data_IF_445465638426
#
_entry.id   IF_445465638426
#
_cell.length_a   1.000
_cell.length_b   1.000
_cell.length_c   1.000
_cell.angle_alpha   90.00
_cell.angle_beta   90.00
_cell.angle_gamma   90.00
#
_symmetry.space_group_name_H-M   'P 1'
#
loop_
_entity.id
_entity.type
_entity.pdbx_description
1 polymer ?
#
# COMPACT_ATOMS: atom_id res chain seq x y z
N UNK A 1 3.94 58.99 -55.79
CA UNK A 1 3.43 59.19 -54.10
C UNK A 1 1.76 58.94 -53.79
N UNK A 2 1.82 57.49 -53.15
CA UNK A 2 0.63 57.33 -52.71
C UNK A 2 0.94 56.92 -51.51
N UNK A 3 -0.24 57.78 -50.62
CA UNK A 3 -0.13 58.16 -48.64
C UNK A 3 -0.31 56.84 -48.43
N UNK A 4 0.35 56.22 -47.19
CA UNK A 4 0.87 55.50 -46.10
C UNK A 4 -0.67 55.45 -45.04
N UNK A 5 -1.38 54.40 -45.68
CA UNK A 5 -2.73 54.06 -44.64
C UNK A 5 -2.47 53.80 -43.31
N UNK A 6 -2.88 54.61 -42.32
CA UNK A 6 -3.22 54.36 -40.82
C UNK A 6 -3.07 52.62 -40.04
N UNK A 7 -3.19 51.76 -40.34
CA UNK A 7 -3.89 50.62 -38.88
C UNK A 7 -4.08 49.62 -39.50
N UNK A 8 -3.43 48.69 -38.76
CA UNK A 8 -4.00 48.16 -37.23
C UNK A 8 -2.73 47.03 -36.66
N UNK A 9 -1.68 47.55 -35.73
CA UNK A 9 -0.99 47.17 -34.96
C UNK A 9 -1.57 46.19 -33.72
N UNK A 10 -2.11 45.07 -34.31
CA UNK A 10 -2.33 44.07 -33.33
C UNK A 10 -1.44 43.81 -32.77
N UNK A 11 -0.90 44.54 -31.68
CA UNK A 11 -0.18 44.18 -30.65
C UNK A 11 -1.22 43.12 -29.77
N UNK A 12 -0.77 41.38 -30.00
CA UNK A 12 -1.02 41.22 -28.98
C UNK A 12 -0.32 40.88 -27.81
N UNK A 13 -0.62 41.93 -27.15
CA UNK A 13 -0.91 41.85 -25.41
C UNK A 13 -1.29 40.36 -25.08
N UNK A 14 -0.20 39.42 -24.86
CA UNK A 14 -0.32 38.53 -24.06
C UNK A 14 -0.69 38.80 -22.37
N UNK A 15 -1.65 39.12 -22.35
CA UNK A 15 -2.16 39.31 -20.84
C UNK A 15 -2.02 38.14 -20.93
N UNK A 16 -0.79 38.06 -20.16
CA UNK A 16 -0.17 37.10 -18.81
C UNK A 16 -1.60 36.72 -18.04
N UNK A 17 -1.88 35.56 -18.78
CA UNK A 17 -3.27 35.20 -17.48
C UNK A 17 -3.08 35.15 -16.35
N UNK A 18 -2.70 35.87 -15.23
CA UNK A 18 -2.35 35.86 -13.93
C UNK A 18 -3.11 35.05 -13.51
N UNK A 19 -3.24 33.84 -13.09
CA UNK A 19 -3.92 32.86 -12.74
C UNK A 19 -4.25 33.13 -11.26
N UNK A 20 -4.95 34.26 -10.87
CA UNK A 20 -4.91 34.10 -9.59
C UNK A 20 -5.98 33.08 -8.72
N UNK A 21 -4.93 31.70 -8.89
CA UNK A 21 -5.60 30.91 -7.76
C UNK A 21 -5.22 31.60 -6.54
N UNK A 22 -7.00 32.11 -6.19
CA UNK A 22 -6.72 32.71 -4.92
C UNK A 22 -6.33 31.73 -3.34
N UNK A 23 -5.37 32.51 -3.11
CA UNK A 23 -5.09 31.86 -1.89
C UNK A 23 -3.56 32.99 -1.26
N UNK A 24 -3.37 34.11 -2.28
CA UNK A 24 -1.84 34.61 -2.07
C UNK A 24 -0.24 33.91 -2.06
N UNK A 25 -0.39 32.61 -1.85
CA UNK A 25 0.43 31.77 -1.62
C UNK A 25 1.52 31.79 -2.86
N UNK A 26 2.56 32.33 -3.30
CA UNK A 26 3.37 32.18 -4.09
C UNK A 26 4.62 31.30 -4.34
N UNK A 27 5.41 30.51 -4.99
CA UNK A 27 6.77 30.12 -4.78
C UNK A 27 7.77 30.90 -4.99
N UNK A 28 9.01 31.14 -3.68
CA UNK A 28 10.19 32.10 -3.87
C UNK A 28 11.10 31.46 -4.88
N UNK A 29 12.59 32.20 -4.98
CA UNK A 29 13.14 31.72 -6.15
C UNK A 29 14.14 30.47 -5.85
N UNK A 30 14.03 30.10 -3.75
CA UNK A 30 14.67 28.55 -3.61
C UNK A 30 13.67 27.27 -4.15
N UNK A 31 12.21 28.06 -4.39
CA UNK A 31 11.68 26.76 -4.42
C UNK A 31 10.48 26.72 -3.31
N UNK A 32 10.35 27.39 -2.44
CA UNK A 32 9.64 27.26 -1.21
C UNK A 32 8.29 28.00 -1.17
N UNK A 33 7.50 27.67 -0.72
CA UNK A 33 6.02 28.04 -0.92
C UNK A 33 5.66 29.46 0.04
N UNK A 34 5.41 30.52 0.08
CA UNK A 34 5.70 31.69 1.10
C UNK A 34 4.09 32.28 0.76
N UNK A 35 3.64 32.59 2.39
CA UNK A 35 2.01 33.18 2.30
C UNK A 35 2.31 34.59 1.96
N UNK A 36 1.34 35.59 1.48
CA UNK A 36 1.36 36.65 1.46
C UNK A 36 2.11 38.41 1.87
N UNK A 37 2.68 37.81 3.38
CA UNK A 37 3.51 38.55 4.24
C UNK A 37 4.66 37.92 4.31
N UNK A 38 5.23 37.01 3.11
CA UNK A 38 6.48 36.48 2.76
C UNK A 38 6.87 35.14 3.91
N UNK A 39 6.04 35.04 4.81
CA UNK A 39 6.63 33.86 5.95
C UNK A 39 6.31 32.28 4.92
N UNK A 40 7.12 31.87 5.47
CA UNK A 40 7.44 30.22 4.72
C UNK A 40 6.67 29.20 5.27
N UNK A 41 5.59 28.88 4.24
CA UNK A 41 5.01 27.75 5.18
C UNK A 41 5.58 26.53 5.14
N UNK A 42 5.59 25.89 6.34
CA UNK A 42 5.89 24.71 6.47
C UNK A 42 4.81 23.55 6.49
N UNK A 43 5.40 22.91 5.81
CA UNK A 43 4.06 21.41 5.59
C UNK A 43 4.88 20.36 5.97
N UNK A 44 4.28 19.45 7.33
CA UNK A 44 5.29 18.63 7.64
C UNK A 44 4.58 16.98 7.30
N UNK A 45 5.24 15.78 7.03
CA UNK A 45 4.86 14.86 6.92
C UNK A 45 3.49 14.58 7.45
N UNK A 46 3.05 14.82 8.62
CA UNK A 46 1.73 14.11 9.18
C UNK A 46 1.03 15.34 8.73
N UNK A 47 0.92 16.71 8.26
CA UNK A 47 0.00 17.45 7.58
C UNK A 47 -0.05 16.66 5.81
N UNK A 48 0.69 16.40 5.27
CA UNK A 48 0.19 15.36 4.09
C UNK A 48 -0.53 14.36 4.03
N UNK A 49 -0.36 13.95 5.19
CA UNK A 49 -1.29 12.19 5.66
C UNK A 49 -2.57 12.83 6.16
N UNK A 50 -2.60 13.88 6.93
CA UNK A 50 -3.61 14.05 7.33
C UNK A 50 -4.95 15.15 6.21
N UNK A 51 -3.85 15.42 5.19
CA UNK A 51 -5.12 15.86 3.78
C UNK A 51 -5.43 15.12 2.97
N UNK A 52 -4.49 14.15 2.81
CA UNK A 52 -4.44 12.62 1.96
C UNK A 52 -5.75 11.96 2.38
N UNK A 53 -6.04 11.49 3.70
CA UNK A 53 -6.73 11.17 4.85
C UNK A 53 -8.55 11.83 4.20
N UNK A 54 -8.15 12.82 4.51
CA UNK A 54 -9.61 13.49 4.06
C UNK A 54 -9.54 13.62 2.72
N UNK A 55 -8.99 13.40 1.78
CA UNK A 55 -9.41 13.46 0.33
C UNK A 55 -10.22 12.18 0.27
N UNK A 56 -9.68 11.37 1.21
CA UNK A 56 -10.06 9.66 0.50
C UNK A 56 -11.52 9.57 1.19
N UNK A 57 -11.92 10.59 2.52
CA UNK A 57 -13.79 10.54 2.88
C UNK A 57 -14.52 10.73 1.63
N UNK A 58 -13.90 12.06 0.28
CA UNK A 58 -14.68 12.20 -0.46
C UNK A 58 -14.47 11.79 -1.60
N UNK A 59 -15.38 10.88 -1.51
CA UNK A 59 -15.11 9.88 -3.39
C UNK A 59 -14.84 10.77 -4.43
N UNK A 60 -14.90 12.04 -4.85
CA UNK A 60 -14.97 12.61 -5.77
C UNK A 60 -13.68 13.38 -6.11
N UNK A 61 -12.70 13.66 -4.69
CA UNK A 61 -12.01 15.08 -5.40
C UNK A 61 -10.47 14.14 -4.93
N UNK A 62 -10.14 13.80 -5.97
CA UNK A 62 -8.07 13.30 -6.08
C UNK A 62 -7.90 14.84 -5.88
N UNK A 63 -6.86 15.19 -5.22
CA UNK A 63 -5.68 16.22 -5.46
C UNK A 63 -4.21 16.04 -5.77
N UNK A 64 -4.40 16.06 -7.73
CA UNK A 64 -2.93 15.89 -8.29
C UNK A 64 -2.52 16.70 -8.05
N UNK A 65 -1.22 16.61 -7.98
CA UNK A 65 -0.24 17.51 -8.17
C UNK A 65 0.27 17.84 -9.84
N UNK A 66 0.10 19.25 -10.33
CA UNK A 66 0.44 18.90 -12.22
C UNK A 66 1.54 17.85 -12.39
N UNK A 67 2.60 18.56 -12.06
CA UNK A 67 3.90 17.50 -12.36
C UNK A 67 4.01 16.11 -12.05
N UNK A 68 3.02 15.64 -11.66
CA UNK A 68 3.11 13.93 -11.11
C UNK A 68 1.86 13.38 -11.89
N UNK A 69 0.45 14.90 -12.39
CA UNK A 69 -0.46 14.22 -13.60
C UNK A 69 0.53 13.47 -14.69
N UNK A 70 0.81 13.89 -15.49
CA UNK A 70 1.98 13.16 -16.11
C UNK A 70 2.38 11.84 -16.13
N UNK A 71 3.28 11.99 -15.18
CA UNK A 71 3.77 10.38 -14.67
C UNK A 71 2.77 9.42 -14.20
N UNK A 72 1.80 9.69 -13.35
CA UNK A 72 0.53 8.61 -13.55
C UNK A 72 -0.27 8.66 -14.63
N UNK A 73 0.14 8.95 -16.19
CA UNK A 73 -0.58 8.44 -17.24
C UNK A 73 1.05 7.12 -17.56
N UNK A 74 1.22 6.69 -17.14
CA UNK A 74 1.88 5.30 -17.05
C UNK A 74 1.24 3.95 -16.10
N UNK A 75 0.71 3.52 -17.04
CA UNK A 75 0.15 2.03 -16.52
C UNK A 75 -0.90 2.11 -15.40
N UNK A 76 -2.15 2.68 -15.96
CA UNK A 76 -3.66 2.61 -16.19
C UNK A 76 -3.20 1.94 -17.79
N UNK A 77 -2.92 0.72 -17.91
CA UNK A 77 -3.56 0.17 -19.40
C UNK A 77 -5.29 0.71 -19.65
N UNK A 78 -5.26 1.04 -20.65
CA UNK A 78 -7.10 1.67 -21.27
C UNK A 78 -8.06 0.49 -20.11
N UNK A 79 -8.47 0.75 -19.20
CA UNK A 79 -9.32 -0.02 -18.48
C UNK A 79 -10.44 -0.77 -19.55
N UNK A 80 -9.36 -1.93 -19.99
CA UNK A 80 -9.99 -3.12 -20.84
C UNK A 80 -11.10 -3.49 -19.73
N UNK A 81 -12.37 -3.13 -20.06
CA UNK A 81 -13.53 -3.88 -18.82
C UNK A 81 -13.38 -5.17 -19.08
N UNK A 82 -12.31 -5.70 -18.26
CA UNK A 82 -12.30 -6.95 -17.68
C UNK A 82 -14.24 -7.95 -17.65
N UNK A 83 -14.01 -9.07 -18.27
CA UNK A 83 -15.21 -9.89 -18.20
C UNK A 83 -14.75 -10.40 -16.64
N UNK A 84 -15.69 -10.61 -15.94
CA UNK A 84 -15.12 -11.93 -14.44
C UNK A 84 -14.59 -12.45 -14.49
N UNK A 85 -14.86 -13.30 -15.66
CA UNK A 85 -14.28 -14.44 -15.84
C UNK A 85 -12.63 -14.41 -16.39
N UNK A 86 -12.63 -13.08 -16.84
CA UNK A 86 -11.04 -12.87 -17.34
C UNK A 86 -10.21 -12.15 -15.87
N UNK A 87 -11.32 -11.62 -14.80
CA UNK A 87 -10.15 -11.41 -13.76
C UNK A 87 -10.18 -12.41 -12.90
N UNK A 88 -11.12 -13.55 -12.50
CA UNK A 88 -11.42 -14.83 -12.22
C UNK A 88 -10.19 -15.43 -12.47
N UNK A 89 -9.40 -15.81 -13.65
CA UNK A 89 -8.84 -16.46 -14.25
C UNK A 89 -7.25 -15.90 -14.07
N UNK A 90 -7.19 -14.37 -14.04
CA UNK A 90 -6.00 -14.01 -13.53
C UNK A 90 -5.47 -14.04 -12.40
N UNK A 91 -6.89 -13.75 -11.35
CA UNK A 91 -6.95 -14.15 -9.71
C UNK A 91 -6.15 -15.60 -9.18
N UNK A 92 -7.15 -16.52 -9.84
CA UNK A 92 -6.71 -18.00 -10.01
C UNK A 92 -5.00 -17.72 -10.21
N UNK A 93 -4.79 -17.55 -11.23
CA UNK A 93 -3.24 -17.79 -11.77
C UNK A 93 -2.11 -17.26 -10.47
N UNK A 94 -2.89 -15.89 -9.83
CA UNK A 94 -2.08 -15.52 -8.57
C UNK A 94 -2.10 -16.40 -7.97
N UNK A 95 -3.29 -16.81 -6.96
CA UNK A 95 -3.30 -18.02 -6.11
C UNK A 95 -2.62 -19.51 -5.88
N UNK A 96 -2.42 -19.57 -7.62
CA UNK A 96 -2.38 -20.95 -7.91
C UNK A 96 -1.09 -21.29 -7.08
N UNK A 97 0.08 -20.53 -7.48
CA UNK A 97 1.42 -21.21 -6.77
C UNK A 97 1.27 -20.90 -5.47
N UNK A 98 0.74 -20.16 -4.81
CA UNK A 98 0.48 -20.40 -3.20
C UNK A 98 -0.03 -21.17 -2.54
N UNK A 99 -1.42 -21.50 -3.42
CA UNK A 99 -2.12 -22.64 -3.10
C UNK A 99 -1.37 -24.05 -2.77
N UNK A 100 -0.45 -24.44 -3.96
CA UNK A 100 0.51 -25.30 -4.15
C UNK A 100 1.79 -24.98 -3.14
N UNK A 101 2.07 -24.11 -2.90
CA UNK A 101 3.14 -24.03 -1.67
C UNK A 101 2.46 -24.20 -0.17
N UNK A 102 0.76 -23.90 0.39
CA UNK A 102 0.89 -24.23 1.07
C UNK A 102 0.10 -25.82 1.67
N UNK A 103 -0.03 -26.37 0.04
CA UNK A 103 -0.26 -27.86 0.17
C UNK A 103 0.95 -28.70 0.69
N UNK A 104 2.02 -27.96 0.07
CA UNK A 104 3.37 -29.12 0.24
C UNK A 104 3.93 -28.36 1.60
N UNK A 105 3.45 -27.32 2.09
CA UNK A 105 4.21 -27.52 3.30
C UNK A 105 3.20 -27.97 4.60
N UNK A 106 2.06 -28.31 4.47
CA UNK A 106 0.80 -28.89 5.26
C UNK A 106 1.19 -30.20 4.97
N UNK A 107 1.68 -30.93 4.08
CA UNK A 107 2.50 -32.16 4.02
C UNK A 107 3.63 -32.48 4.98
N UNK A 108 4.72 -31.78 4.17
CA UNK A 108 5.87 -31.78 4.97
C UNK A 108 5.85 -31.29 6.77
N UNK A 109 4.67 -30.93 7.52
CA UNK A 109 4.72 -30.42 8.54
C UNK A 109 3.84 -31.80 9.21
N UNK A 110 2.90 -32.50 7.90
CA UNK A 110 2.00 -33.81 8.56
C UNK A 110 3.61 -34.97 8.59
N UNK A 111 4.49 -34.92 8.20
CA UNK A 111 5.21 -36.11 8.09
C UNK A 111 6.26 -35.68 9.30
N UNK A 112 6.20 -34.22 9.84
CA UNK A 112 6.76 -34.36 10.91
C UNK A 112 5.86 -34.47 12.69
N UNK A 113 4.81 -34.12 12.02
CA UNK A 113 3.97 -34.30 13.21
C UNK A 113 3.48 -35.16 13.75
N UNK A 114 2.70 -36.17 12.87
CA UNK A 114 2.73 -37.48 13.54
C UNK A 114 3.69 -38.29 14.42
N UNK A 115 4.84 -37.72 13.21
CA UNK A 115 6.23 -39.21 14.07
C UNK A 115 6.57 -38.50 15.54
N UNK A 116 6.42 -37.39 15.73
CA UNK A 116 6.70 -36.55 17.08
C UNK A 116 5.58 -37.05 17.66
N UNK A 117 4.03 -36.58 17.74
CA UNK A 117 3.03 -37.41 17.88
C UNK A 117 3.27 -38.88 18.52
N UNK A 118 3.53 -39.80 18.28
CA UNK A 118 3.67 -40.78 18.45
C UNK A 118 4.80 -41.21 19.17
N UNK A 119 5.77 -40.29 19.18
CA UNK A 119 6.98 -40.28 20.01
C UNK A 119 6.48 -39.95 21.50
N UNK A 120 5.85 -38.79 21.55
CA UNK A 120 5.10 -38.14 23.22
C UNK A 120 4.62 -38.65 23.89
N UNK A 121 3.01 -39.70 22.71
CA UNK A 121 2.34 -40.83 23.13
C UNK A 121 2.89 -41.89 24.12
N UNK A 122 4.27 -42.50 23.05
CA UNK A 122 4.59 -43.75 23.64
C UNK A 122 5.82 -43.18 25.00
N UNK A 123 6.33 -41.67 24.81
CA UNK A 123 7.21 -41.41 25.86
C UNK A 123 6.41 -41.22 27.48
N UNK A 124 5.22 -40.70 26.99
CA UNK A 124 3.70 -40.42 28.17
C UNK A 124 3.61 -41.53 29.05
N UNK A 125 3.15 -42.69 28.21
CA UNK A 125 3.33 -44.29 28.35
C UNK A 125 4.22 -44.38 29.28
N UNK A 126 5.59 -44.59 28.85
CA UNK A 126 6.52 -44.86 29.35
C UNK A 126 6.74 -44.58 30.80
N UNK A 127 6.35 -43.28 30.72
CA UNK A 127 6.62 -42.18 32.16
C UNK A 127 5.88 -42.68 33.27
N UNK A 128 4.48 -42.99 32.54
CA UNK A 128 2.89 -43.77 33.34
C UNK A 128 4.03 -44.80 34.37
N UNK A 129 4.22 -45.75 33.62
CA UNK A 129 4.50 -46.81 33.85
C UNK A 129 5.48 -47.38 34.85
N UNK A 130 7.16 -45.99 34.87
CA UNK A 130 7.89 -46.09 35.82
C UNK A 130 7.56 -45.37 37.09
N UNK A 131 6.40 -43.86 37.40
CA UNK A 131 5.50 -44.30 38.49
C UNK A 131 4.89 -45.33 39.50
N UNK A 132 4.44 -46.53 38.52
CA UNK A 132 4.09 -47.07 39.39
C UNK A 132 4.54 -47.87 39.52
N UNK A 133 5.77 -48.33 38.79
CA UNK A 133 6.99 -49.25 39.20
C UNK A 133 7.60 -48.70 40.68
N UNK A 134 7.56 -47.50 41.05
CA UNK A 134 8.13 -46.79 42.34
C UNK A 134 7.26 -46.45 43.33
N UNK A 135 6.00 -46.32 43.03
CA UNK A 135 4.90 -46.54 43.77
C UNK A 135 4.79 -48.12 44.73
N UNK A 136 5.16 -49.07 43.31
CA UNK A 136 4.81 -50.32 44.05
C UNK A 136 6.47 -50.61 44.80
N UNK A 137 7.77 -50.08 44.44
CA UNK A 137 8.54 -50.28 45.04
C UNK A 137 8.61 -49.84 46.62
N UNK A 138 8.12 -48.00 46.55
CA UNK A 138 7.94 -47.56 47.94
C UNK A 138 6.95 -48.13 48.96
N UNK A 139 5.64 -48.68 48.84
CA UNK A 139 5.10 -49.29 49.18
C UNK A 139 5.88 -50.61 49.94
N UNK A 140 6.73 -51.62 48.81
CA UNK A 140 7.28 -52.73 49.79
C UNK A 140 8.21 -52.32 50.79
N UNK A 141 8.83 -51.31 50.56
CA UNK A 141 10.10 -50.65 51.61
C UNK A 141 9.30 -50.08 53.32
N UNK A 142 8.15 -49.67 52.61
CA UNK A 142 6.91 -49.17 54.29
C UNK A 142 6.45 -50.52 54.98
N UNK A 143 6.45 -51.57 54.47
CA UNK A 143 6.35 -52.98 55.24
C UNK A 143 7.56 -53.42 56.15
#
# INVERSE_FOLDING_TARGET
MSAMEPDEYDEDYIEEEVIEVGYGIYIDEHGYARAPDGRIIHVSREDIIDILERDTMHVQTRICLPYHAEKFTRILPRLRSYRRADIDDIVHGIYRPQEMSLYDNYKRLDDVYYPLNDNIDRLTTRMDELKEEMDVIRRQNEI
#
